data_IF_250595783889
#
_entry.id   IF_250595783889
#
_cell.length_a   1.000
_cell.length_b   1.000
_cell.length_c   1.000
_cell.angle_alpha   90.00
_cell.angle_beta   90.00
_cell.angle_gamma   90.00
#
_symmetry.space_group_name_H-M   'P 1'
#
loop_
_entity.id
_entity.type
_entity.pdbx_description
1 polymer ?
#
# COMPACT_ATOMS: atom_id res chain seq x y z
N UNK A 1 -20.86 -0.17 -7.89
CA UNK A 1 -20.76 -0.10 -6.23
C UNK A 1 -21.25 1.33 -5.86
N UNK A 2 -22.79 0.67 -4.62
CA UNK A 2 -23.68 1.71 -4.24
C UNK A 2 -22.83 1.84 -3.00
N UNK A 3 -22.13 3.17 -3.13
CA UNK A 3 -21.69 4.30 -2.05
C UNK A 3 -22.43 4.91 -1.55
N UNK A 4 -22.55 4.78 -0.60
CA UNK A 4 -23.44 5.74 0.59
C UNK A 4 -22.76 7.30 0.15
N UNK A 5 -23.52 8.12 -0.25
CA UNK A 5 -22.83 9.45 -0.48
C UNK A 5 -22.33 10.14 0.44
N UNK A 6 -21.60 9.95 1.81
CA UNK A 6 -21.04 10.45 2.57
C UNK A 6 -19.67 10.76 2.56
N UNK A 7 -19.02 12.05 3.10
CA UNK A 7 -17.31 12.16 2.88
C UNK A 7 -17.06 11.33 4.12
N UNK A 8 -16.05 10.24 3.62
CA UNK A 8 -15.08 9.75 4.38
C UNK A 8 -13.17 9.95 4.22
N UNK A 9 -13.28 10.30 5.44
CA UNK A 9 -11.65 10.39 5.75
C UNK A 9 -11.09 9.51 4.78
N UNK A 10 -9.58 9.64 4.43
CA UNK A 10 -8.75 8.71 3.94
C UNK A 10 -8.72 7.98 4.13
N UNK A 11 -7.80 8.23 5.81
CA UNK A 11 -7.10 6.97 6.85
C UNK A 11 -8.44 6.06 6.81
N UNK A 12 -9.43 6.82 6.88
CA UNK A 12 -10.88 5.45 7.45
C UNK A 12 -11.03 4.33 5.39
N UNK A 13 -10.88 5.15 4.93
CA UNK A 13 -11.26 4.56 3.71
C UNK A 13 -10.28 3.44 3.11
N UNK A 14 -8.80 3.61 4.06
CA UNK A 14 -7.74 2.83 3.95
C UNK A 14 -7.90 1.95 4.72
N UNK A 15 -8.26 1.77 5.97
CA UNK A 15 -8.69 1.18 6.81
C UNK A 15 -9.67 0.07 6.69
N UNK A 16 -10.78 0.42 6.13
CA UNK A 16 -11.67 0.00 5.34
C UNK A 16 -11.82 -0.73 4.09
N UNK A 17 -10.27 -0.30 3.40
CA UNK A 17 -10.31 -0.78 2.27
C UNK A 17 -11.23 -0.49 1.00
N UNK A 18 -11.38 0.82 0.87
CA UNK A 18 -12.93 1.19 0.40
C UNK A 18 -12.60 1.68 -1.52
N UNK A 19 -12.93 0.71 -2.47
CA UNK A 19 -12.21 0.76 -3.40
C UNK A 19 -12.50 2.05 -4.13
N UNK A 20 -13.86 2.43 -4.15
CA UNK A 20 -14.02 3.76 -5.34
C UNK A 20 -13.76 5.20 -4.29
N UNK A 21 -13.04 5.22 -3.42
CA UNK A 21 -11.70 6.21 -2.88
C UNK A 21 -10.44 5.95 -3.38
N UNK A 22 -10.03 4.25 -3.72
CA UNK A 22 -8.86 4.54 -4.20
C UNK A 22 -8.61 4.91 -5.76
N UNK A 23 -9.79 4.44 -5.92
CA UNK A 23 -10.33 4.84 -8.06
C UNK A 23 -10.01 6.20 -8.25
N UNK A 24 -10.50 6.87 -7.53
CA UNK A 24 -10.81 8.59 -7.70
C UNK A 24 -9.48 8.82 -6.95
N UNK A 25 -8.56 8.28 -6.11
CA UNK A 25 -7.23 8.86 -5.38
C UNK A 25 -5.99 8.66 -6.53
N UNK A 26 -5.76 7.90 -7.63
CA UNK A 26 -5.05 7.67 -8.89
C UNK A 26 -5.66 8.51 -9.73
N UNK A 27 -6.89 8.69 -10.34
CA UNK A 27 -7.51 9.72 -11.32
C UNK A 27 -7.03 10.83 -11.08
N UNK A 28 -6.76 11.17 -9.40
CA UNK A 28 -6.36 12.55 -9.14
C UNK A 28 -4.74 12.77 -9.36
N UNK A 29 -4.16 11.22 -8.78
CA UNK A 29 -2.46 11.64 -8.79
C UNK A 29 -1.66 11.37 -10.30
N UNK A 30 -2.90 10.42 -11.14
CA UNK A 30 -2.39 9.89 -12.01
C UNK A 30 -1.42 8.00 -12.28
N UNK A 31 -2.27 7.57 -12.75
CA UNK A 31 -1.66 5.87 -12.82
C UNK A 31 0.15 6.12 -13.44
N UNK A 32 0.49 6.84 -14.03
CA UNK A 32 1.87 6.82 -14.58
C UNK A 32 2.84 7.41 -12.97
N UNK A 33 2.39 8.27 -12.41
CA UNK A 33 2.94 8.72 -11.03
C UNK A 33 3.01 7.29 -10.40
N UNK A 34 1.82 6.89 -10.27
CA UNK A 34 2.17 5.69 -8.98
C UNK A 34 2.42 4.89 -9.59
N UNK A 35 2.69 4.30 -10.70
CA UNK A 35 3.35 3.37 -11.17
C UNK A 35 4.87 3.81 -10.90
N UNK A 36 5.32 5.14 -11.68
CA UNK A 36 6.84 5.76 -11.24
C UNK A 36 7.41 5.32 -9.47
N UNK A 37 6.26 5.96 -8.58
CA UNK A 37 6.67 5.69 -7.24
C UNK A 37 6.76 4.15 -7.02
N UNK A 38 5.98 3.42 -7.59
CA UNK A 38 6.40 1.75 -7.16
C UNK A 38 7.09 1.71 -7.72
N UNK A 39 7.82 1.59 -9.14
CA UNK A 39 9.37 1.41 -9.82
C UNK A 39 10.44 2.25 -8.58
N UNK A 40 10.19 3.04 -8.15
CA UNK A 40 11.32 3.97 -6.79
C UNK A 40 11.13 3.26 -5.61
N UNK A 41 9.88 3.00 -5.79
CA UNK A 41 9.88 1.07 -4.20
C UNK A 41 10.32 -0.17 -4.81
N UNK A 42 10.95 -0.28 -5.75
CA UNK A 42 11.48 -1.38 -6.05
C UNK A 42 10.90 -2.29 -7.00
N UNK A 43 9.76 -2.36 -7.52
CA UNK A 43 8.49 -2.99 -8.30
C UNK A 43 9.17 -2.78 -9.71
N UNK A 44 9.52 -3.86 -9.98
CA UNK A 44 10.18 -4.39 -11.30
C UNK A 44 8.81 -4.88 -12.09
N UNK A 45 8.07 -5.64 -12.16
CA UNK A 45 6.82 -5.85 -12.84
C UNK A 45 6.14 -5.48 -13.32
N UNK A 46 5.80 -5.82 -14.63
CA UNK A 46 4.68 -4.97 -15.44
C UNK A 46 3.17 -4.23 -14.80
N UNK A 47 3.06 -3.11 -15.10
CA UNK A 47 2.09 -1.75 -14.46
C UNK A 47 1.47 -1.79 -15.37
N UNK A 48 0.28 -1.67 -15.57
CA UNK A 48 -0.54 -1.35 -17.03
C UNK A 48 -0.97 0.09 -16.65
N UNK A 49 -1.01 1.00 -17.24
CA UNK A 49 -1.20 2.43 -17.20
C UNK A 49 -2.81 2.45 -17.34
N UNK A 50 -3.49 2.07 -16.39
CA UNK A 50 -4.91 2.14 -15.86
C UNK A 50 -5.25 2.67 -14.26
N UNK A 51 -6.67 2.68 -14.33
CA UNK A 51 -7.02 2.85 -13.08
C UNK A 51 -7.41 1.53 -12.65
N UNK A 52 -7.25 0.74 -13.15
CA UNK A 52 -7.39 -0.56 -11.79
C UNK A 52 -6.09 -0.78 -11.17
N UNK A 53 -5.17 -0.23 -11.33
CA UNK A 53 -4.05 -0.76 -10.49
C UNK A 53 -4.13 -0.34 -9.05
N UNK A 54 -5.16 0.86 -8.74
CA UNK A 54 -5.71 0.86 -7.40
C UNK A 54 -5.95 -0.24 -7.02
N UNK A 55 -6.76 -1.35 -7.30
CA UNK A 55 -7.35 -2.53 -7.07
C UNK A 55 -6.34 -3.58 -7.06
N UNK A 56 -5.18 -3.37 -7.23
CA UNK A 56 -4.51 -4.62 -7.64
C UNK A 56 -4.27 -5.72 -8.45
N UNK A 57 -4.74 -4.73 -9.50
CA UNK A 57 -5.17 -5.81 -10.79
C UNK A 57 -3.40 -6.33 -11.52
N UNK A 58 -2.16 -5.82 -11.15
CA UNK A 58 -1.18 -5.97 -11.13
C UNK A 58 -0.21 -7.12 -10.94
N UNK A 59 0.21 -8.37 -11.16
CA UNK A 59 1.08 -9.05 -10.52
C UNK A 59 2.45 -8.97 -9.96
N UNK A 60 2.25 -8.87 -8.82
CA UNK A 60 3.28 -8.20 -8.33
C UNK A 60 4.18 -9.20 -7.08
N UNK A 61 5.57 -9.80 -7.00
CA UNK A 61 5.91 -10.06 -6.30
C UNK A 61 6.10 -10.02 -4.63
N UNK A 62 6.20 -10.84 -3.70
CA UNK A 62 5.73 -10.52 -2.17
C UNK A 62 7.27 -9.99 -1.70
N UNK A 63 8.30 -10.19 -2.16
CA UNK A 63 9.26 -9.79 -2.40
C UNK A 63 9.40 -8.32 -2.35
N UNK A 64 9.16 -7.98 -3.83
CA UNK A 64 8.98 -6.60 -4.27
C UNK A 64 7.87 -5.56 -3.20
N UNK A 65 6.95 -6.17 -3.08
CA UNK A 65 6.38 -5.88 -2.30
C UNK A 65 6.85 -5.33 -0.71
N UNK A 66 7.85 -6.11 -0.15
CA UNK A 66 7.88 -6.13 1.36
C UNK A 66 8.93 -5.06 1.25
N UNK A 67 9.65 -5.09 0.41
CA UNK A 67 10.98 -3.93 -0.29
C UNK A 67 9.98 -2.37 -0.41
N UNK A 68 8.84 -2.38 -0.88
CA UNK A 68 8.02 -1.55 -0.98
C UNK A 68 7.44 -0.63 0.38
N UNK A 69 6.95 -1.40 1.33
CA UNK A 69 6.20 -1.48 2.53
C UNK A 69 7.51 -1.03 3.50
N UNK A 70 8.60 -2.02 3.30
CA UNK A 70 9.68 -1.21 4.41
C UNK A 70 10.32 -0.43 4.39
N UNK A 71 10.02 0.18 2.93
CA UNK A 71 10.19 1.63 2.84
C UNK A 71 9.69 2.53 3.77
N UNK A 72 8.68 2.81 3.71
CA UNK A 72 7.71 3.41 5.21
C UNK A 72 7.99 3.06 6.69
N UNK A 73 8.15 2.35 6.89
CA UNK A 73 8.65 1.82 8.33
C UNK A 73 10.44 2.51 8.32
N UNK A 74 11.16 2.64 7.09
CA UNK A 74 12.59 3.28 7.01
C UNK A 74 12.76 4.50 6.79
N UNK A 75 11.67 5.06 7.21
CA UNK A 75 11.54 7.18 6.55
C UNK A 75 11.53 7.23 5.40
N UNK A 76 11.14 6.79 4.88
CA UNK A 76 10.77 6.93 3.02
C UNK A 76 12.63 6.31 2.67
N UNK A 77 13.22 5.65 3.13
CA UNK A 77 14.49 5.33 2.12
C UNK A 77 14.09 3.85 2.17
N UNK A 78 14.40 3.33 0.76
CA UNK A 78 14.71 2.07 -0.09
C UNK A 78 15.69 1.46 0.34
N UNK A 79 15.36 0.40 0.43
CA UNK A 79 16.82 -0.73 0.38
C UNK A 79 16.04 -2.00 0.23
N UNK A 80 16.75 -2.38 -0.80
CA UNK A 80 16.32 -3.44 -1.43
C UNK A 80 16.64 -4.46 -0.65
N UNK A 81 15.94 -5.43 -0.71
CA UNK A 81 15.89 -6.51 0.17
C UNK A 81 16.75 -7.81 -0.40
N UNK A 82 18.26 -8.21 0.37
CA UNK A 82 19.25 -8.88 -0.06
C UNK A 82 18.77 -10.31 0.85
N UNK A 83 18.97 -11.44 0.57
CA UNK A 83 19.02 -12.84 1.10
C UNK A 83 20.19 -13.47 1.65
N UNK A 84 21.47 -12.56 0.79
CA UNK A 84 22.74 -12.93 0.94
C UNK A 84 23.70 -11.74 1.35
N UNK A 85 24.08 -11.54 2.46
CA UNK A 85 24.28 -10.27 2.65
C UNK A 85 26.26 -10.51 2.82
N UNK A 86 26.73 -11.58 2.67
CA UNK A 86 28.14 -11.88 3.33
C UNK A 86 29.07 -13.13 2.96
N UNK A 87 29.87 -13.74 1.91
CA UNK A 87 30.25 -15.47 1.43
C UNK A 87 31.43 -14.64 2.54
N UNK A 88 31.90 -16.21 3.01
CA UNK A 88 33.00 -16.48 3.78
C UNK A 88 33.41 -17.52 2.59
N UNK A 89 34.83 -17.79 2.67
CA UNK A 89 35.63 -19.42 2.68
C UNK A 89 35.57 -20.26 3.80
N UNK A 90 35.70 -21.16 4.05
CA UNK A 90 36.05 -22.20 4.73
C UNK A 90 36.69 -22.10 5.78
N UNK A 91 37.89 -21.25 5.90
CA UNK A 91 38.78 -20.17 7.19
C UNK A 91 38.26 -19.20 7.91
N UNK A 92 36.67 -18.87 7.24
CA UNK A 92 35.70 -17.60 7.83
C UNK A 92 36.47 -16.39 7.40
N UNK A 93 37.91 -16.19 6.16
CA UNK A 93 37.94 -14.81 5.53
C UNK A 93 37.16 -14.75 4.88
N UNK A 94 36.60 -13.39 4.44
CA UNK A 94 35.37 -12.57 3.71
C UNK A 94 35.38 -12.70 1.94
N UNK A 95 35.20 -13.64 1.51
CA UNK A 95 34.94 -13.66 0.04
C UNK A 95 34.69 -12.25 -0.67
N UNK A 96 33.16 -12.04 0.16
CA UNK A 96 32.25 -10.67 -0.34
C UNK A 96 31.55 -10.25 0.70
N UNK A 97 31.62 -9.27 0.66
CA UNK A 97 30.09 -8.52 1.14
C UNK A 97 29.34 -7.79 0.75
N UNK A 98 27.86 -7.90 0.76
CA UNK A 98 27.05 -6.83 0.11
C UNK A 98 26.99 -5.48 1.17
N UNK A 99 26.72 -4.60 0.65
CA UNK A 99 26.44 -3.28 0.88
C UNK A 99 25.13 -3.11 0.75
N UNK A 100 24.28 -2.83 1.87
CA UNK A 100 23.16 -2.49 1.00
C UNK A 100 22.94 -1.38 0.25
N UNK A 101 22.30 -1.07 -0.53
CA UNK A 101 22.18 0.42 -1.61
C UNK A 101 20.73 1.04 -1.04
N UNK A 102 20.80 2.36 -0.37
CA UNK A 102 20.32 3.12 0.18
C UNK A 102 19.79 4.18 -0.57
N UNK A 103 18.49 4.31 -1.19
CA UNK A 103 17.71 5.08 -1.77
C UNK A 103 16.77 6.08 -1.49
N UNK A 104 16.64 7.23 -0.70
CA UNK A 104 15.47 8.18 -0.48
C UNK A 104 14.38 8.06 -1.23
N UNK A 105 13.51 8.26 -1.47
CA UNK A 105 12.32 7.62 -2.21
C UNK A 105 11.07 8.71 -1.81
N UNK A 106 10.56 8.73 -0.62
CA UNK A 106 9.98 10.12 0.01
C UNK A 106 10.38 10.43 1.44
N UNK A 107 10.06 11.78 1.68
CA UNK A 107 10.23 12.51 2.95
C UNK A 107 9.68 11.56 3.87
N UNK A 108 10.25 11.56 5.10
CA UNK A 108 9.68 10.83 6.63
C UNK A 108 8.69 11.43 6.67
N UNK A 109 8.13 12.41 6.78
CA UNK A 109 6.82 12.87 6.81
C UNK A 109 5.46 12.03 6.18
N UNK A 110 5.88 12.00 4.77
CA UNK A 110 5.25 10.99 3.72
C UNK A 110 5.05 9.64 4.18
N UNK A 111 6.42 9.23 4.60
CA UNK A 111 6.54 7.62 4.84
C UNK A 111 5.84 7.56 6.22
N UNK A 112 5.41 8.40 7.29
CA UNK A 112 5.10 8.34 8.45
C UNK A 112 3.14 8.69 8.56
N UNK A 113 3.09 9.55 7.44
CA UNK A 113 1.63 9.68 7.15
C UNK A 113 1.34 8.59 6.58
N UNK A 114 1.91 7.94 5.85
CA UNK A 114 1.43 6.78 5.21
C UNK A 114 1.32 5.30 6.23
N UNK A 115 2.32 5.42 7.10
CA UNK A 115 2.21 4.06 8.41
C UNK A 115 0.77 4.65 9.11
N UNK A 116 0.93 6.00 9.77
CA UNK A 116 -0.03 6.50 10.60
C UNK A 116 -1.78 6.05 9.37
N UNK A 117 -1.74 6.25 8.66
CA UNK A 117 -3.16 5.39 7.82
C UNK A 117 -3.31 3.99 7.85
N UNK A 118 -2.10 3.25 7.39
CA UNK A 118 -2.10 1.80 7.42
C UNK A 118 -2.48 1.27 9.06
N UNK A 119 -1.91 2.17 10.45
CA UNK A 119 -2.40 1.58 11.28
C UNK A 119 -3.75 1.37 11.88
N UNK A 120 -4.37 2.28 11.32
CA UNK A 120 -6.29 2.22 10.71
C UNK A 120 -6.50 0.80 10.64
N UNK A 121 -5.70 -0.32 9.31
CA UNK A 121 -6.12 -1.30 8.77
C UNK A 121 -6.36 -2.42 10.26
N UNK A 122 -4.96 -2.15 11.22
CA UNK A 122 -4.90 -2.79 12.37
C UNK A 122 -5.88 -2.96 13.70
N UNK A 123 -5.81 -1.32 14.06
CA UNK A 123 -6.44 -0.91 15.22
C UNK A 123 -7.92 -1.50 14.74
N UNK A 124 -9.13 -0.42 13.86
CA UNK A 124 -9.96 -0.76 13.54
C UNK A 124 -10.59 -1.40 12.13
N UNK A 125 -9.90 -1.38 11.27
CA UNK A 125 -9.84 -1.60 9.88
C UNK A 125 -10.27 -3.37 9.33
N UNK A 126 -9.70 -3.57 8.69
CA UNK A 126 -9.96 -4.92 7.75
C UNK A 126 -9.60 -6.58 9.06
N UNK A 127 -8.67 -6.09 9.02
CA UNK A 127 -7.26 -6.51 9.99
C UNK A 127 -7.45 -6.49 11.73
N UNK A 128 -8.68 -5.81 12.27
CA UNK A 128 -8.36 -5.65 13.48
C UNK A 128 -9.55 -7.03 14.18
N UNK A 129 -10.13 -7.48 13.68
CA UNK A 129 -11.10 -8.73 14.27
C UNK A 129 -10.07 -9.80 14.51
N UNK A 130 -9.56 -10.40 13.23
CA UNK A 130 -8.34 -11.16 13.79
C UNK A 130 -7.22 -11.19 14.91
N UNK A 131 -6.69 -9.67 14.40
CA UNK A 131 -5.63 -10.01 15.75
C UNK A 131 -6.02 -9.89 16.86
N UNK A 132 -7.56 -9.11 17.15
CA UNK A 132 -8.04 -9.03 18.71
C UNK A 132 -7.82 -10.53 19.00
N UNK A 133 -8.56 -11.65 18.12
CA UNK A 133 -8.77 -12.68 18.25
C UNK A 133 -7.88 -13.43 18.38
N UNK A 134 -6.89 -13.24 17.88
CA UNK A 134 -5.25 -13.83 17.88
C UNK A 134 -4.66 -13.80 19.39
N UNK A 135 -5.04 -12.22 19.81
CA UNK A 135 -4.14 -12.20 21.28
C UNK A 135 -3.32 -10.90 20.72
N UNK A 136 -2.95 -10.60 20.00
CA UNK A 136 -2.06 -9.57 19.43
C UNK A 136 -2.22 -7.94 19.47
N UNK A 137 -1.54 -7.65 20.17
CA UNK A 137 -1.19 -6.26 20.78
C UNK A 137 0.17 -5.48 20.53
N UNK A 138 -0.08 -5.21 19.95
CA UNK A 138 1.38 -3.96 19.23
C UNK A 138 0.88 -3.20 18.09
N UNK A 139 1.53 -1.99 18.04
CA UNK A 139 2.07 -1.15 17.04
C UNK A 139 1.73 -1.84 15.76
N UNK A 140 0.97 -2.00 14.65
CA UNK A 140 0.89 -2.38 13.02
C UNK A 140 0.58 -1.19 12.58
N UNK A 141 1.19 -0.93 11.38
CA UNK A 141 0.97 -0.52 10.18
C UNK A 141 0.79 -2.30 8.93
N UNK A 142 -0.13 -1.79 8.41
CA UNK A 142 -0.68 -3.03 7.13
C UNK A 142 -1.89 -2.84 6.12
N UNK A 143 -1.87 -4.23 5.52
CA UNK A 143 -2.89 -4.12 4.44
C UNK A 143 -2.98 -5.20 4.26
N UNK A 144 -4.78 -5.38 4.10
CA UNK A 144 -5.17 -6.89 3.66
C UNK A 144 -5.19 -6.99 1.63
N UNK A 145 -5.32 -7.53 1.45
CA UNK A 145 -5.76 -7.74 0.00
C UNK A 145 -5.76 -9.28 -0.33
N UNK A 146 -7.36 -8.95 -1.17
CA UNK A 146 -8.08 -10.49 -1.94
C UNK A 146 -9.04 -10.24 -3.12
N UNK A 147 -8.63 -10.92 -3.82
CA UNK A 147 -9.10 -11.01 -5.36
C UNK A 147 -9.86 -11.70 -5.12
N UNK A 148 -10.86 -10.99 -6.99
CA UNK A 148 -11.73 -11.66 -7.02
C UNK A 148 -12.40 -13.09 -7.12
N UNK A 149 -13.56 -13.82 -6.64
CA UNK A 149 -13.26 -15.13 -6.87
C UNK A 149 -12.26 -15.75 -5.54
N UNK A 150 -12.34 -14.52 -4.66
CA UNK A 150 -11.16 -15.15 -3.45
C UNK A 150 -10.22 -16.42 -3.54
N UNK A 151 -9.66 -15.96 -4.23
CA UNK A 151 -8.47 -16.95 -4.92
C UNK A 151 -6.87 -16.87 -4.60
N UNK A 152 -6.93 -15.24 -4.07
CA UNK A 152 -5.07 -14.73 -3.50
C UNK A 152 -6.10 -13.87 -1.97
N UNK A 153 -5.10 -14.73 -1.11
CA UNK A 153 -5.36 -13.77 0.34
C UNK A 153 -4.22 -12.81 0.42
N UNK A 154 -3.70 -11.70 0.76
CA UNK A 154 -2.88 -11.14 1.14
C UNK A 154 -2.65 -10.60 2.53
N UNK A 155 -2.03 -10.82 2.77
CA UNK A 155 -1.65 -9.34 3.97
C UNK A 155 -0.06 -9.04 4.36
N UNK A 156 0.22 -8.01 4.38
CA UNK A 156 1.18 -7.11 4.59
C UNK A 156 1.27 -6.32 5.71
N UNK A 157 2.10 -6.70 6.74
CA UNK A 157 2.36 -6.02 8.44
C UNK A 157 3.57 -5.40 8.29
N UNK A 158 3.71 -4.67 8.73
CA UNK A 158 4.96 -3.76 9.25
C UNK A 158 4.76 -3.47 10.88
N UNK A 159 5.99 -3.67 11.53
CA UNK A 159 6.18 -2.89 13.22
C UNK A 159 7.21 -1.99 13.05
N UNK A 160 7.55 -1.50 13.87
CA UNK A 160 9.02 -0.24 13.91
C UNK A 160 9.82 -1.10 13.89
N UNK A 161 10.14 -2.43 13.28
CA UNK A 161 11.36 -2.70 13.71
C UNK A 161 11.17 -4.10 12.43
N UNK A 162 9.72 -4.89 12.04
CA UNK A 162 9.76 -5.63 10.85
C UNK A 162 9.10 -5.20 9.84
N UNK A 163 9.30 -5.80 8.91
CA UNK A 163 8.41 -5.92 7.64
C UNK A 163 7.95 -7.26 7.37
N UNK A 164 6.74 -7.35 7.22
CA UNK A 164 6.29 -9.45 6.83
C UNK A 164 5.22 -9.09 6.42
N UNK A 165 5.07 -10.02 5.31
CA UNK A 165 4.31 -10.53 4.31
C UNK A 165 3.74 -11.90 3.97
N UNK A 166 2.33 -11.88 3.93
CA UNK A 166 2.22 -13.75 3.40
C UNK A 166 0.87 -13.23 2.49
N UNK A 167 1.56 -14.39 1.32
CA UNK A 167 0.59 -14.48 0.43
C UNK A 167 -0.10 -15.98 0.53
N UNK A 168 -1.17 -16.22 0.44
CA UNK A 168 -1.80 -17.67 0.29
C UNK A 168 -2.59 -17.44 -1.20
N UNK A 169 -2.31 -18.79 -2.22
CA UNK A 169 -3.03 -18.83 -3.08
C UNK A 169 -2.83 -19.74 -4.15
N UNK A 170 -2.88 -20.13 -5.22
CA UNK A 170 -2.62 -21.15 -6.12
C UNK A 170 -2.17 -20.61 -7.62
N UNK A 171 -1.37 -21.02 -8.00
CA UNK A 171 -0.56 -21.01 -9.46
C UNK A 171 -2.14 -21.31 -10.30
N UNK A 172 -3.14 -21.68 -10.27
CA UNK A 172 -4.22 -21.44 -11.06
C UNK A 172 -5.62 -21.11 -10.29
N UNK A 173 -5.79 -19.29 -11.06
CA UNK A 173 -7.11 -19.15 -10.16
C UNK A 173 -8.03 -19.44 -10.37
N UNK A 174 -8.59 -20.30 -10.77
CA UNK A 174 -10.07 -21.25 -10.83
C UNK A 174 -9.66 -22.44 -9.24
N UNK A 175 -8.61 -22.23 -8.76
CA UNK A 175 -8.58 -22.99 -7.56
C UNK A 175 -8.94 -21.95 -6.58
N UNK A 176 -10.24 -21.24 -5.86
CA UNK A 176 -10.64 -20.53 -4.92
C UNK A 176 -11.19 -21.35 -3.43
N UNK A 177 -11.24 -20.02 -2.57
CA UNK A 177 -12.49 -20.26 -1.95
C UNK A 177 -13.84 -20.37 -2.20
N UNK A 178 -14.96 -20.97 -1.64
CA UNK A 178 -16.38 -20.77 -2.24
C UNK A 178 -16.62 -19.01 -1.60
N UNK A 179 -16.26 -18.77 -0.57
CA UNK A 179 -16.83 -17.75 -0.18
C UNK A 179 -16.03 -16.67 0.65
N UNK A 180 -15.98 -15.26 0.61
CA UNK A 180 -15.75 -14.22 1.20
C UNK A 180 -15.45 -14.74 2.79
N UNK A 181 -16.10 -15.27 3.53
CA UNK A 181 -15.63 -15.50 4.39
C UNK A 181 -14.68 -16.17 5.14
N UNK A 182 -14.16 -17.15 4.24
CA UNK A 182 -13.06 -17.85 3.84
C UNK A 182 -11.93 -17.27 3.44
N UNK A 183 -12.22 -16.74 2.29
CA UNK A 183 -11.52 -16.83 1.17
C UNK A 183 -10.54 -15.16 1.51
N UNK A 184 -11.01 -14.37 2.04
CA UNK A 184 -10.56 -12.63 2.46
C UNK A 184 -8.67 -13.02 3.20
N UNK A 185 -8.26 -11.91 3.22
CA UNK A 185 -6.73 -12.27 2.85
C UNK A 185 -6.71 -12.30 4.67
N UNK A 186 -7.44 -11.19 5.10
CA UNK A 186 -7.70 -11.49 6.24
C UNK A 186 -7.63 -12.49 7.46
N UNK A 187 -8.21 -13.67 6.65
CA UNK A 187 -8.83 -15.18 7.06
C UNK A 187 -8.02 -16.30 6.34
N UNK A 188 -7.34 -16.26 5.23
CA UNK A 188 -6.38 -16.56 5.03
C UNK A 188 -5.03 -16.56 5.01
N UNK A 189 -4.00 -15.02 5.16
CA UNK A 189 -3.11 -14.77 5.45
C UNK A 189 -2.65 -14.19 6.63
N UNK A 190 -3.46 -13.38 7.02
CA UNK A 190 -3.36 -12.67 8.65
C UNK A 190 -3.22 -13.67 9.15
N UNK A 191 -4.00 -15.15 9.83
CA UNK A 191 -3.62 -15.69 10.67
C UNK A 191 -2.21 -16.49 10.79
N UNK A 192 -1.96 -16.45 9.24
CA UNK A 192 -0.23 -16.73 9.65
C UNK A 192 0.46 -16.17 9.74
N UNK A 193 0.30 -15.04 9.54
CA UNK A 193 1.36 -13.68 10.12
C UNK A 193 1.24 -13.75 11.23
N UNK A 194 0.14 -13.80 12.17
CA UNK A 194 -0.03 -13.62 13.17
C UNK A 194 0.49 -14.26 14.25
N UNK A 195 0.28 -16.01 13.60
CA UNK A 195 1.28 -17.12 14.24
C UNK A 195 2.82 -16.98 14.13
N UNK A 196 3.31 -16.23 12.72
CA UNK A 196 4.68 -16.00 12.92
C UNK A 196 5.26 -14.70 13.80
N UNK A 197 4.53 -13.52 13.79
CA UNK A 197 4.58 -12.93 15.06
C UNK A 197 4.43 -12.79 16.30
N UNK A 198 3.77 -13.97 16.59
CA UNK A 198 3.51 -14.36 18.14
C UNK A 198 5.15 -15.05 18.36
N UNK A 199 5.56 -16.03 17.49
CA UNK A 199 6.99 -16.59 17.70
C UNK A 199 7.91 -15.97 17.94
N UNK A 200 7.72 -14.43 17.32
CA UNK A 200 8.90 -13.30 16.58
C UNK A 200 8.78 -12.52 18.34
N UNK A 201 7.46 -12.43 18.90
CA UNK A 201 7.88 -11.60 20.28
C UNK A 201 7.47 -12.47 21.17
N UNK A 202 7.70 -13.61 21.12
CA UNK A 202 8.27 -14.69 22.39
C UNK A 202 9.59 -14.68 21.96
N UNK A 203 10.50 -14.35 21.02
CA UNK A 203 11.94 -14.93 21.03
C UNK A 203 12.45 -13.39 21.62
N UNK A 204 13.47 -13.26 22.41
CA UNK A 204 13.80 -12.08 22.77
C UNK A 204 15.38 -11.93 22.39
N UNK A 205 15.57 -12.94 21.78
CA UNK A 205 17.00 -12.62 21.36
C UNK A 205 16.97 -11.87 19.84
N UNK A 206 16.17 -11.36 19.16
CA UNK A 206 15.72 -10.94 18.30
C UNK A 206 15.33 -9.21 18.33
N UNK A 207 15.78 -9.07 19.44
CA UNK A 207 15.40 -7.92 19.52
C UNK A 207 14.27 -6.61 19.53
N UNK A 208 12.96 -7.73 18.97
CA UNK A 208 11.44 -6.81 18.58
C UNK A 208 10.49 -7.69 19.27
N UNK A 209 10.27 -6.08 20.16
CA UNK A 209 8.87 -6.25 21.21
C UNK A 209 7.56 -5.92 20.57
N UNK A 210 6.41 -6.17 21.34
CA UNK A 210 5.52 -6.02 20.89
C UNK A 210 5.02 -3.96 21.27
N UNK A 211 5.84 -3.77 22.50
CA UNK A 211 6.10 -2.64 22.68
C UNK A 211 7.00 -1.48 21.94
N UNK A 212 7.02 -2.07 21.03
CA UNK A 212 7.58 -1.02 20.08
C UNK A 212 6.72 0.07 19.43
N UNK A 213 7.08 0.99 19.11
CA UNK A 213 6.58 2.21 18.51
C UNK A 213 6.66 2.71 17.36
N UNK A 214 6.20 2.99 16.35
CA UNK A 214 6.78 3.79 15.19
C UNK A 214 7.57 5.25 15.56
N UNK A 215 8.17 5.53 15.43
CA UNK A 215 9.05 6.66 15.32
C UNK A 215 7.82 8.03 15.03
N UNK A 216 7.60 8.90 15.24
CA UNK A 216 6.72 9.90 15.25
C UNK A 216 7.80 11.55 14.57
N UNK A 217 7.42 12.12 13.58
CA UNK A 217 8.65 12.93 13.08
C UNK A 217 8.31 14.23 13.88
N UNK A 218 8.88 15.26 14.49
CA UNK A 218 9.10 16.21 15.89
C UNK A 218 7.73 17.15 15.38
N UNK A 219 8.06 17.65 14.25
CA UNK A 219 7.01 18.71 12.88
C UNK A 219 5.93 17.77 12.99
N UNK A 220 5.13 16.43 12.93
CA UNK A 220 4.12 15.73 12.52
C UNK A 220 2.62 15.89 13.34
N UNK A 221 1.77 16.69 13.02
CA UNK A 221 0.74 16.61 13.97
C UNK A 221 -0.69 16.24 13.39
N UNK A 222 -0.65 15.57 12.18
CA UNK A 222 -1.76 14.75 11.88
C UNK A 222 -2.76 15.23 10.90
N UNK A 223 -1.94 16.54 10.56
CA UNK A 223 -2.88 17.16 9.78
C UNK A 223 -2.44 17.26 8.12
N UNK A 224 -3.88 17.69 6.90
CA UNK A 224 -2.96 18.01 5.88
C UNK A 224 -1.67 19.26 6.02
N UNK A 225 -1.91 19.88 6.76
CA UNK A 225 -0.61 20.76 6.70
C UNK A 225 0.33 20.51 6.57
N UNK A 226 0.71 19.39 7.02
CA UNK A 226 2.42 18.77 7.89
C UNK A 226 2.67 18.28 6.16
N UNK A 227 1.98 18.34 5.46
CA UNK A 227 2.22 17.75 3.71
C UNK A 227 2.64 18.96 3.31
N UNK A 228 2.24 19.95 3.46
CA UNK A 228 2.52 21.49 2.56
C UNK A 228 3.77 22.17 2.50
N UNK A 229 4.15 22.21 1.08
CA UNK A 229 5.64 22.52 1.28
C UNK A 229 6.53 21.59 0.99
N UNK A 230 6.41 20.28 1.61
CA UNK A 230 7.12 18.82 1.16
C UNK A 230 7.26 18.73 -0.40
N UNK A 231 7.85 18.68 -1.07
CA UNK A 231 8.08 18.54 -2.03
C UNK A 231 7.37 17.33 -2.60
N UNK A 232 6.63 17.32 -3.88
CA UNK A 232 5.61 16.69 -4.38
C UNK A 232 6.57 15.57 -5.09
N UNK A 233 6.37 13.92 -5.14
CA UNK A 233 6.88 13.26 -5.83
C UNK A 233 6.68 13.53 -7.56
N UNK A 234 8.27 13.86 -8.26
CA UNK A 234 8.32 14.82 -9.55
C UNK A 234 8.23 15.46 -9.46
N UNK A 235 9.23 16.89 -9.44
CA UNK A 235 8.60 18.19 -9.38
C UNK A 235 8.45 18.82 -10.97
N UNK A 236 7.55 17.81 -11.86
CA UNK A 236 6.77 18.58 -12.88
C UNK A 236 5.26 18.33 -13.14
N UNK A 237 4.81 17.67 -11.94
CA UNK A 237 3.27 17.16 -11.30
C UNK A 237 3.26 17.27 -10.49
N UNK A 238 3.54 18.28 -9.53
CA UNK A 238 3.40 18.38 -8.05
C UNK A 238 1.48 17.65 -7.60
N UNK A 239 1.71 16.74 -6.88
CA UNK A 239 0.16 16.56 -5.91
C UNK A 239 -0.49 17.83 -5.82
N UNK A 240 -1.69 17.72 -6.81
CA UNK A 240 -3.04 18.49 -6.83
C UNK A 240 -3.58 18.43 -5.17
N UNK A 241 -3.28 19.47 -4.42
CA UNK A 241 -4.62 20.04 -3.28
C UNK A 241 -6.11 19.59 -3.12
N UNK A 242 -6.47 18.99 -2.04
CA UNK A 242 -8.47 18.47 -2.49
C UNK A 242 -8.59 19.47 -3.12
N UNK A 243 -8.81 20.81 -2.90
CA UNK A 243 -9.21 22.28 -3.63
C UNK A 243 -9.30 22.21 -5.11
N UNK A 244 -7.66 21.42 -5.16
CA UNK A 244 -7.86 21.31 -6.86
C UNK A 244 -8.23 20.12 -7.32
N UNK A 245 -8.31 18.96 -6.61
CA UNK A 245 -8.95 17.88 -7.12
C UNK A 245 -10.46 18.17 -7.70
N UNK A 246 -11.36 18.99 -6.18
CA UNK A 246 -12.49 19.63 -6.03
C UNK A 246 -12.94 20.35 -7.43
N UNK A 247 -11.98 21.16 -7.65
CA UNK A 247 -11.88 22.40 -8.48
C UNK A 247 -11.39 22.35 -9.71
N UNK A 248 -10.75 21.37 -10.79
CA UNK A 248 -10.15 21.12 -11.53
C UNK A 248 -9.99 22.62 -12.34
N UNK A 249 -8.74 23.47 -12.33
CA UNK A 249 -9.05 24.84 -12.98
C UNK A 249 -8.88 24.47 -13.94
N UNK A 250 -9.94 24.85 -15.23
CA UNK A 250 -9.84 24.55 -16.57
C UNK A 250 -8.43 24.88 -17.29
N UNK A 251 -7.56 24.56 -17.98
CA UNK A 251 -6.69 25.05 -18.70
C UNK A 251 -7.24 26.60 -19.58
N UNK A 252 -6.76 27.20 -19.28
CA UNK A 252 -6.72 28.90 -19.75
C UNK A 252 -6.52 28.51 -21.17
N UNK A 253 -7.91 28.37 -21.94
CA UNK A 253 -7.19 28.41 -23.52
C UNK A 253 -6.92 29.42 -24.05
N UNK A 254 -5.72 29.54 -24.61
CA UNK A 254 -5.49 30.18 -25.50
C UNK A 254 -5.33 29.55 -26.97
N UNK A 255 -6.49 29.73 -27.30
CA UNK A 255 -6.79 29.76 -28.63
C UNK A 255 -7.93 29.00 -29.13
N UNK A 256 -8.97 29.69 -29.66
CA UNK A 256 -9.68 29.68 -30.70
C UNK A 256 -10.62 28.19 -30.56
N UNK A 257 -12.02 28.21 -30.71
CA UNK A 257 -13.04 27.45 -31.10
C UNK A 257 -12.82 25.92 -31.24
N UNK A 258 -13.59 25.26 -30.56
CA UNK A 258 -14.38 24.49 -30.98
C UNK A 258 -15.59 23.41 -29.65
N UNK A 259 -17.08 23.78 -30.08
CA UNK A 259 -17.86 22.48 -29.59
C UNK A 259 -17.89 21.86 -28.55
N UNK A 260 -18.77 22.30 -27.08
CA UNK A 260 -19.38 21.46 -26.53
C UNK A 260 -19.57 19.90 -26.54
N UNK A 261 -19.29 19.37 -25.65
CA UNK A 261 -19.70 17.81 -25.27
C UNK A 261 -18.97 18.26 -23.37
N UNK A 262 -19.82 18.20 -22.31
CA UNK A 262 -20.13 17.92 -21.26
C UNK A 262 -20.95 16.48 -21.13
N UNK A 263 -19.42 15.49 -21.18
CA UNK A 263 -20.15 13.79 -21.13
C UNK A 263 -19.97 14.17 -19.53
N UNK A 264 -20.96 13.83 -18.69
CA UNK A 264 -21.15 13.86 -16.82
C UNK A 264 -20.43 12.80 -16.63
N UNK A 265 -19.58 12.93 -15.74
CA UNK A 265 -18.13 12.21 -15.11
C UNK A 265 -19.18 10.93 -14.17
N UNK A 266 -20.54 10.88 -13.80
CA UNK A 266 -21.30 9.90 -13.63
C UNK A 266 -21.36 8.85 -14.77
N UNK A 267 -21.40 9.26 -15.83
CA UNK A 267 -22.25 8.01 -16.99
C UNK A 267 -20.36 7.16 -17.16
N UNK A 268 -19.69 7.83 -17.03
CA UNK A 268 -17.81 7.27 -17.63
C UNK A 268 -18.11 5.94 -16.04
N UNK A 269 -18.50 6.41 -14.99
CA UNK A 269 -18.49 5.17 -13.86
C UNK A 269 -19.17 4.40 -13.95
N UNK A 270 -20.80 4.74 -14.87
CA UNK A 270 -21.80 3.64 -15.17
C UNK A 270 -21.55 2.83 -16.10
N UNK A 271 -20.24 3.17 -17.53
CA UNK A 271 -19.65 2.52 -18.32
C UNK A 271 -18.40 1.73 -17.87
N UNK A 272 -18.16 1.38 -16.97
CA UNK A 272 -16.91 0.70 -16.38
C UNK A 272 -18.07 -0.45 -15.24
N UNK A 273 -18.88 -0.26 -15.11
CA UNK A 273 -20.13 -1.44 -14.38
C UNK A 273 -20.11 -2.50 -15.41
N UNK A 274 -19.90 -2.48 -16.78
CA UNK A 274 -20.42 -3.33 -17.78
C UNK A 274 -18.79 -4.29 -17.95
N UNK A 275 -17.95 -3.60 -17.42
CA UNK A 275 -16.56 -4.45 -17.40
C UNK A 275 -17.27 -5.83 -16.67
N UNK A 276 -17.76 -7.12 -17.63
CA UNK A 276 -17.61 -8.43 -17.53
C UNK A 276 -16.54 -9.14 -16.87
N UNK A 277 -16.17 -9.17 -16.00
CA UNK A 277 -14.77 -10.07 -15.45
C UNK A 277 -14.86 -11.47 -14.92
N UNK A 278 -15.58 -11.72 -16.30
CA UNK A 278 -15.67 -13.58 -16.54
C UNK A 278 -14.56 -13.53 -17.77
N UNK A 279 -13.42 -13.69 -17.60
CA UNK A 279 -12.49 -14.21 -18.04
C UNK A 279 -11.36 -14.33 -17.52
#
# INVERSE_FOLDING_TARGET
>A
VKGSGGMLMMKDALAYSKNPVAVRLIEAAGAKNVIQLARDLGVTEEMKDNLTIALGSSDITIYEMLGAYSTFANYGNYIKPEMIWRIEDANGRVIKEIKPNIREVMNPMHAYSMIYMMKGVAAYGTASSELKRMGINAEIAGKTGTTDNNSDGWFIGITPKLATGVWVGWEDRATHFWSTGEGQGARMALPIWGYFMKKIYADKSLGISPKDTFEKPSDWTGNCSDLQGLGGYGDEGGLRTIDEIRNPKQPSNSNGQNENKNENINDKINRSEDIDFNQ
#
